data_IF_966480642300
#
_entry.id   IF_966480642300
#
_cell.length_a   1.000
_cell.length_b   1.000
_cell.length_c   1.000
_cell.angle_alpha   90.00
_cell.angle_beta   90.00
_cell.angle_gamma   90.00
#
_symmetry.space_group_name_H-M   'P 1'
#
loop_
_entity.id
_entity.type
_entity.pdbx_description
1 polymer ?
#
# COMPACT_ATOMS: atom_id res chain seq x y z
N UNK A 1 22.74 27.40 1.62
CA UNK A 1 22.67 26.37 2.48
C UNK A 1 23.96 26.20 2.11
N UNK A 2 25.05 25.71 3.51
CA UNK A 2 25.90 25.29 2.98
C UNK A 2 26.14 23.40 2.84
N UNK A 3 27.50 23.16 2.58
CA UNK A 3 27.74 21.70 2.22
C UNK A 3 27.63 20.83 3.69
N UNK A 4 27.72 20.89 4.81
CA UNK A 4 26.97 20.28 5.91
C UNK A 4 25.70 20.19 5.96
N UNK A 5 25.09 21.36 5.95
CA UNK A 5 23.37 21.74 5.89
C UNK A 5 22.91 20.85 5.36
N UNK A 6 23.31 20.51 3.86
CA UNK A 6 22.58 19.46 3.04
C UNK A 6 22.61 18.39 3.63
N UNK A 7 24.08 17.79 3.98
CA UNK A 7 24.23 16.24 4.71
C UNK A 7 23.31 16.17 5.59
N UNK A 8 22.90 17.06 6.54
CA UNK A 8 21.81 17.12 7.64
C UNK A 8 20.20 17.18 7.62
N UNK A 9 20.16 17.97 6.02
CA UNK A 9 18.59 17.54 5.80
C UNK A 9 18.87 16.25 5.11
N UNK A 10 19.46 15.68 4.46
CA UNK A 10 19.79 14.31 3.64
C UNK A 10 19.09 13.39 4.74
N UNK A 11 19.79 13.46 5.87
CA UNK A 11 19.76 12.81 7.36
C UNK A 11 18.22 12.98 7.93
N UNK A 12 17.96 14.23 8.10
CA UNK A 12 16.41 14.77 8.69
C UNK A 12 15.48 14.39 7.60
N UNK A 13 15.43 14.57 6.26
CA UNK A 13 14.51 13.92 5.27
C UNK A 13 14.55 12.44 5.76
N UNK A 14 15.03 11.48 6.34
CA UNK A 14 15.02 10.44 6.52
C UNK A 14 13.81 9.71 7.66
N UNK A 15 13.62 10.53 8.28
CA UNK A 15 12.74 10.86 9.56
C UNK A 15 11.47 11.54 9.12
N UNK A 16 11.73 12.96 8.28
CA UNK A 16 10.56 13.63 7.98
C UNK A 16 10.39 14.10 6.68
N UNK A 17 9.70 12.72 6.13
CA UNK A 17 9.39 12.83 4.58
C UNK A 17 9.08 14.07 3.46
N UNK A 18 8.59 14.96 4.44
CA UNK A 18 8.50 15.95 3.83
C UNK A 18 9.67 16.97 3.80
N UNK A 19 10.91 16.52 3.53
CA UNK A 19 11.45 17.55 3.87
C UNK A 19 12.14 17.11 2.56
N UNK A 20 12.19 16.21 1.84
CA UNK A 20 13.18 15.60 0.38
C UNK A 20 12.89 16.85 -0.74
N UNK A 21 11.37 17.49 -1.31
CA UNK A 21 11.60 18.38 -1.92
C UNK A 21 12.81 19.49 -1.44
N UNK A 22 13.12 19.73 -0.22
CA UNK A 22 13.69 20.60 -0.25
C UNK A 22 15.24 20.15 -0.19
N UNK A 23 15.49 18.98 0.05
CA UNK A 23 16.57 18.40 -0.06
C UNK A 23 16.83 18.51 -1.96
N UNK A 24 15.84 17.72 -2.80
CA UNK A 24 16.19 17.33 -3.90
C UNK A 24 16.44 19.01 -4.38
N UNK A 25 15.47 20.21 -4.17
CA UNK A 25 15.80 21.67 -4.23
C UNK A 25 17.28 22.07 -4.27
N UNK A 26 17.74 21.84 -3.29
CA UNK A 26 19.24 21.89 -2.32
C UNK A 26 20.44 21.28 -3.40
N UNK A 27 19.94 19.78 -3.54
CA UNK A 27 20.98 19.19 -4.39
C UNK A 27 20.94 19.87 -5.87
N UNK A 28 19.97 20.45 -6.10
CA UNK A 28 19.55 21.39 -7.49
C UNK A 28 20.71 22.47 -7.84
N UNK A 29 20.48 23.29 -6.90
CA UNK A 29 21.51 24.50 -6.46
C UNK A 29 22.98 23.66 -6.44
N UNK A 30 23.31 22.58 -6.01
CA UNK A 30 24.76 22.30 -6.51
C UNK A 30 24.90 21.96 -7.83
N UNK A 31 24.72 21.58 -8.64
CA UNK A 31 24.40 21.12 -10.42
C UNK A 31 23.88 21.99 -10.88
N UNK A 32 23.74 23.31 -10.02
CA UNK A 32 22.51 24.32 -11.37
C UNK A 32 21.34 23.67 -12.05
N UNK A 33 20.71 22.41 -11.63
CA UNK A 33 19.56 22.46 -11.98
C UNK A 33 18.66 23.17 -11.97
N UNK A 34 17.64 23.34 -12.74
CA UNK A 34 16.25 23.89 -12.72
C UNK A 34 15.14 22.99 -11.77
N UNK A 35 15.04 22.13 -11.65
CA UNK A 35 14.04 21.14 -11.00
C UNK A 35 14.08 19.60 -10.58
N UNK A 36 14.25 18.91 -9.79
CA UNK A 36 14.36 17.09 -9.53
C UNK A 36 13.10 16.69 -8.76
N UNK A 37 13.45 15.24 -8.98
CA UNK A 37 12.61 14.26 -8.43
C UNK A 37 13.51 13.16 -7.66
N UNK A 38 12.44 12.45 -6.45
CA UNK A 38 13.54 11.19 -6.23
C UNK A 38 11.75 10.54 -6.27
N UNK A 39 12.32 8.66 -6.80
CA UNK A 39 11.37 7.70 -7.07
C UNK A 39 11.58 6.91 -6.00
N UNK A 40 10.76 5.82 -5.76
CA UNK A 40 10.64 4.62 -5.05
C UNK A 40 9.91 3.89 -5.52
N UNK A 41 10.42 2.54 -6.62
CA UNK A 41 9.94 1.17 -7.18
C UNK A 41 9.95 0.22 -6.22
N UNK A 42 8.89 -0.16 -6.08
CA UNK A 42 8.68 -1.07 -5.56
C UNK A 42 8.40 -2.47 -5.92
N UNK A 43 7.94 -2.21 -7.14
CA UNK A 43 7.15 -3.05 -8.00
C UNK A 43 5.75 -3.04 -7.65
N UNK A 44 5.30 -1.83 -7.06
CA UNK A 44 3.97 -1.51 -7.05
C UNK A 44 3.19 -0.01 -7.27
N UNK A 45 2.25 -0.21 -7.08
CA UNK A 45 1.58 1.06 -7.81
C UNK A 45 0.70 1.77 -6.16
N UNK A 46 0.33 3.36 -6.54
CA UNK A 46 1.09 4.01 -7.37
C UNK A 46 2.74 4.44 -7.11
N UNK A 47 3.67 4.75 -8.09
CA UNK A 47 5.32 4.50 -7.45
C UNK A 47 5.05 5.67 -6.44
N UNK A 48 6.18 5.29 -4.94
CA UNK A 48 5.92 6.71 -4.17
C UNK A 48 7.18 7.97 -4.65
N UNK A 49 6.89 9.15 -4.58
CA UNK A 49 7.95 9.81 -5.13
C UNK A 49 7.59 11.29 -4.63
N UNK A 50 9.07 11.87 -4.60
CA UNK A 50 8.79 13.44 -4.23
C UNK A 50 9.29 14.65 -5.38
N UNK A 51 9.01 15.79 -5.67
CA UNK A 51 9.36 16.48 -6.61
C UNK A 51 9.48 17.59 -6.01
N UNK A 52 10.50 18.88 -6.73
CA UNK A 52 10.16 20.14 -6.99
C UNK A 52 8.97 20.85 -7.57
N UNK A 53 8.24 21.78 -7.39
CA UNK A 53 7.00 21.66 -7.80
C UNK A 53 7.20 22.00 -9.38
N UNK A 54 8.30 22.23 -9.85
CA UNK A 54 8.01 22.50 -11.59
C UNK A 54 7.72 20.92 -12.07
N UNK A 55 7.94 20.41 -11.33
CA UNK A 55 8.26 19.20 -12.00
C UNK A 55 6.77 17.90 -11.57
N UNK A 56 5.90 18.30 -10.17
CA UNK A 56 5.66 17.65 -9.32
C UNK A 56 4.16 17.04 -9.95
N UNK A 57 3.63 17.76 -11.07
CA UNK A 57 2.44 17.27 -11.74
C UNK A 57 2.87 15.71 -12.76
N UNK A 58 3.92 16.45 -13.47
CA UNK A 58 4.23 15.43 -14.31
C UNK A 58 4.98 14.12 -13.93
N UNK A 59 5.43 14.19 -12.75
CA UNK A 59 6.05 13.16 -11.98
C UNK A 59 4.78 12.20 -11.46
N UNK A 60 4.00 12.94 -10.49
CA UNK A 60 2.75 12.53 -10.29
C UNK A 60 1.98 11.70 -11.33
N UNK A 61 1.67 12.31 -12.62
CA UNK A 61 1.40 11.51 -13.96
C UNK A 61 1.87 10.12 -14.17
N UNK A 62 2.73 10.22 -14.08
CA UNK A 62 3.79 9.18 -14.55
C UNK A 62 3.94 7.90 -13.46
N UNK A 63 3.84 8.42 -11.92
CA UNK A 63 3.43 7.63 -10.76
C UNK A 63 2.39 6.72 -10.61
N UNK A 64 1.24 7.59 -11.70
CA UNK A 64 -0.02 7.03 -11.54
C UNK A 64 -0.39 6.12 -12.10
N UNK A 65 0.16 6.00 -13.26
CA UNK A 65 -0.23 5.39 -14.32
C UNK A 65 0.56 3.86 -14.82
N UNK A 66 0.57 2.50 -15.66
CA UNK A 66 1.24 1.90 -15.40
C UNK A 66 2.06 2.12 -16.31
N UNK A 67 2.66 2.56 -17.21
CA UNK A 67 3.45 3.39 -18.26
C UNK A 67 4.86 2.73 -17.55
N UNK A 68 5.22 2.98 -16.38
CA UNK A 68 6.86 2.61 -15.79
C UNK A 68 6.67 1.28 -16.35
N UNK A 69 5.82 0.19 -16.19
CA UNK A 69 5.66 -1.28 -16.02
C UNK A 69 6.65 -1.75 -17.35
N UNK A 70 6.60 -0.72 -18.11
CA UNK A 70 6.44 -1.25 -19.83
C UNK A 70 7.91 -0.61 -20.29
N UNK A 71 8.68 0.63 -19.26
CA UNK A 71 9.49 1.17 -19.42
C UNK A 71 10.86 0.79 -19.42
N UNK A 72 11.33 0.09 -20.75
CA UNK A 72 12.86 -0.07 -20.88
C UNK A 72 14.17 0.59 -19.70
N UNK A 73 13.81 1.83 -19.67
CA UNK A 73 14.45 1.89 -18.63
C UNK A 73 14.44 1.34 -16.98
N UNK A 74 13.37 1.71 -16.79
CA UNK A 74 13.21 0.46 -15.25
C UNK A 74 13.94 -0.73 -15.32
N UNK A 75 13.68 -1.48 -16.41
CA UNK A 75 14.48 -2.74 -16.72
C UNK A 75 16.03 -2.76 -16.55
N UNK A 76 16.40 -1.56 -17.54
CA UNK A 76 17.50 -0.86 -17.79
C UNK A 76 18.30 -1.28 -16.24
N UNK A 77 17.91 -0.56 -15.18
CA UNK A 77 18.35 -0.23 -13.76
C UNK A 77 18.34 -1.41 -12.99
N UNK A 78 17.35 -2.54 -13.47
CA UNK A 78 18.02 -4.15 -12.42
C UNK A 78 19.42 -4.64 -13.17
N UNK A 79 19.47 -4.58 -14.54
CA UNK A 79 20.92 -5.41 -15.41
C UNK A 79 21.70 -4.11 -15.27
N UNK A 80 22.35 -3.06 -15.28
CA UNK A 80 23.27 -1.89 -14.83
C UNK A 80 23.21 -1.23 -13.55
N UNK A 81 24.22 -1.77 -13.06
CA UNK A 81 24.45 -1.33 -11.26
C UNK A 81 25.01 0.53 -11.87
N UNK A 82 24.84 1.35 -11.52
CA UNK A 82 25.51 2.50 -11.31
C UNK A 82 25.70 3.09 -9.94
N UNK A 83 26.77 3.68 -9.60
CA UNK A 83 27.45 4.19 -8.97
C UNK A 83 27.45 5.91 -8.50
N UNK A 84 26.88 6.54 -8.18
CA UNK A 84 27.11 7.96 -8.49
C UNK A 84 26.17 8.17 -8.94
N UNK A 85 25.98 9.57 -9.17
CA UNK A 85 25.05 10.36 -10.48
C UNK A 85 25.85 9.75 -11.74
N UNK A 86 25.10 10.01 -12.80
CA UNK A 86 25.24 10.04 -14.16
C UNK A 86 24.95 10.47 -15.18
N UNK A 87 25.46 11.01 -15.85
CA UNK A 87 24.19 12.08 -17.02
C UNK A 87 23.41 10.67 -17.40
N UNK A 88 22.26 11.40 -17.57
CA UNK A 88 21.21 10.12 -18.82
C UNK A 88 21.53 9.72 -19.77
N UNK A 89 22.74 10.64 -20.54
CA UNK A 89 22.60 10.81 -21.90
C UNK A 89 23.86 9.32 -22.19
N UNK A 90 24.48 9.31 -21.19
CA UNK A 90 25.57 8.43 -20.99
C UNK A 90 25.19 6.73 -20.41
N UNK A 91 24.68 7.33 -19.25
CA UNK A 91 24.25 6.13 -18.65
C UNK A 91 22.53 5.09 -19.73
N UNK A 92 22.47 5.85 -20.25
CA UNK A 92 21.27 4.34 -21.38
C UNK A 92 21.61 4.94 -22.44
N UNK A 93 21.40 3.77 -22.60
CA UNK A 93 21.89 3.51 -24.46
C UNK A 93 20.48 4.40 -25.71
N UNK A 94 21.11 5.25 -26.53
CA UNK A 94 20.24 6.07 -27.58
C UNK A 94 18.95 5.07 -27.50
N UNK A 95 18.51 4.30 -28.20
CA UNK A 95 16.94 3.81 -28.53
C UNK A 95 16.48 3.13 -27.13
N UNK A 96 16.97 3.48 -25.93
CA UNK A 96 15.88 3.38 -24.22
C UNK A 96 15.62 5.03 -24.50
N UNK A 97 16.46 5.50 -24.81
CA UNK A 97 16.21 7.71 -24.42
C UNK A 97 15.23 7.74 -25.12
N UNK A 98 14.85 7.52 -26.64
CA UNK A 98 14.41 7.80 -28.07
C UNK A 98 12.85 7.36 -27.60
N UNK A 99 12.66 5.90 -26.98
CA UNK A 99 11.26 5.46 -26.99
C UNK A 99 10.70 6.14 -25.86
N UNK A 100 11.53 6.72 -24.85
CA UNK A 100 11.00 7.24 -23.66
C UNK A 100 9.53 7.83 -23.60
N UNK A 101 8.58 7.57 -23.53
CA UNK A 101 7.78 8.79 -23.23
C UNK A 101 7.33 10.29 -22.55
N UNK A 102 8.11 9.39 -21.09
CA UNK A 102 8.14 10.74 -19.82
C UNK A 102 9.31 11.40 -20.28
N UNK A 103 10.61 11.38 -21.20
CA UNK A 103 11.59 12.06 -21.75
C UNK A 103 11.01 13.28 -22.59
N UNK A 104 10.33 12.33 -23.30
CA UNK A 104 9.53 12.99 -24.74
C UNK A 104 8.50 14.24 -23.69
N UNK A 105 7.61 13.98 -22.85
CA UNK A 105 7.11 14.83 -22.11
C UNK A 105 7.86 15.59 -21.51
N UNK A 106 8.82 15.28 -20.34
CA UNK A 106 10.01 16.37 -20.05
C UNK A 106 10.49 17.18 -21.03
N UNK A 107 10.64 16.87 -22.19
CA UNK A 107 11.24 17.46 -23.30
C UNK A 107 9.97 18.97 -23.81
N UNK A 108 9.13 18.55 -24.07
CA UNK A 108 8.28 19.13 -23.95
C UNK A 108 7.74 20.39 -23.03
N UNK A 109 8.18 20.44 -22.21
CA UNK A 109 7.90 21.04 -20.72
C UNK A 109 9.62 22.03 -20.72
N UNK A 110 10.01 21.87 -21.59
CA UNK A 110 11.33 22.48 -22.03
C UNK A 110 12.76 21.83 -21.25
N UNK A 111 12.93 20.81 -20.62
CA UNK A 111 13.66 19.97 -20.09
C UNK A 111 14.63 18.61 -21.25
N UNK A 112 15.77 19.19 -21.46
CA UNK A 112 16.62 18.32 -22.50
C UNK A 112 17.62 17.93 -21.78
N UNK A 113 18.47 17.85 -20.69
CA UNK A 113 19.28 16.93 -19.99
C UNK A 113 18.98 16.83 -18.50
N UNK A 114 19.52 16.02 -18.06
CA UNK A 114 19.58 15.17 -16.57
C UNK A 114 20.80 14.58 -15.92
N UNK A 115 21.06 14.90 -15.09
CA UNK A 115 21.91 14.18 -14.14
C UNK A 115 21.27 12.87 -12.85
N UNK A 116 21.06 11.80 -12.87
CA UNK A 116 20.84 10.74 -12.00
C UNK A 116 21.67 9.98 -11.45
N UNK A 117 20.50 9.36 -10.62
CA UNK A 117 21.67 8.10 -9.21
C UNK A 117 20.47 7.42 -9.45
N UNK A 118 21.13 5.89 -8.89
CA UNK A 118 20.19 4.62 -9.06
C UNK A 118 20.77 3.77 -7.84
N UNK A 119 19.83 3.89 -6.38
CA UNK A 119 20.37 3.31 -5.40
C UNK A 119 19.60 2.10 -4.87
N UNK A 120 19.93 1.33 -5.21
CA UNK A 120 19.07 -0.59 -4.99
C UNK A 120 19.52 -0.45 -3.27
N UNK A 121 17.93 -0.75 -2.48
CA UNK A 121 17.80 -1.03 -1.32
C UNK A 121 17.77 -3.08 -1.25
N UNK A 122 18.25 -3.06 -0.13
CA UNK A 122 18.46 -4.52 0.25
C UNK A 122 16.69 -5.64 0.37
N UNK A 123 15.83 -3.88 0.57
CA UNK A 123 14.53 -4.61 0.48
C UNK A 123 13.62 -5.18 -0.62
N UNK A 124 14.76 -4.45 -1.63
CA UNK A 124 14.38 -4.80 -2.97
C UNK A 124 13.80 -3.70 -3.80
N UNK A 125 13.80 -2.58 -3.30
CA UNK A 125 13.20 -1.40 -3.58
C UNK A 125 14.09 -0.39 -4.25
N UNK A 126 14.29 0.19 -5.35
CA UNK A 126 14.77 0.71 -6.14
C UNK A 126 15.16 2.47 -5.71
N UNK A 127 15.54 3.30 -5.41
CA UNK A 127 15.66 4.80 -5.30
C UNK A 127 16.12 5.25 -6.37
N UNK A 128 15.41 6.50 -7.16
CA UNK A 128 16.20 7.19 -8.16
C UNK A 128 16.19 8.42 -7.62
N UNK A 129 17.21 8.91 -7.74
CA UNK A 129 17.31 10.61 -7.74
C UNK A 129 17.68 11.13 -9.34
N UNK A 130 16.71 12.11 -9.76
CA UNK A 130 16.74 12.57 -11.03
C UNK A 130 16.43 13.86 -10.85
N UNK A 131 17.69 14.88 -11.49
CA UNK A 131 17.87 16.74 -11.61
C UNK A 131 17.93 17.16 -13.06
N UNK A 132 16.79 17.55 -13.35
CA UNK A 132 16.91 18.15 -14.99
C UNK A 132 17.12 19.51 -15.04
N UNK A 133 17.76 19.98 -16.41
CA UNK A 133 18.10 20.97 -17.25
C UNK A 133 17.25 21.40 -17.69
N UNK A 134 16.94 23.08 -18.12
CA UNK A 134 16.04 23.13 -19.14
C UNK A 134 16.96 23.25 -20.48
N UNK A 135 15.98 23.35 -21.45
CA UNK A 135 16.76 23.39 -23.06
C UNK A 135 18.07 24.53 -23.23
N UNK A 136 18.00 25.50 -22.54
CA UNK A 136 18.50 26.63 -22.45
C UNK A 136 20.09 26.62 -21.95
N UNK A 137 19.71 25.67 -20.75
CA UNK A 137 21.20 25.56 -20.28
C UNK A 137 22.31 24.75 -20.52
N UNK A 138 23.57 24.94 -20.62
CA UNK A 138 24.26 24.13 -20.62
C UNK A 138 24.56 22.68 -20.22
N UNK A 139 25.06 21.83 -20.73
CA UNK A 139 25.07 20.10 -20.79
C UNK A 139 25.69 20.11 -19.05
N UNK A 140 25.92 19.19 -18.32
CA UNK A 140 26.38 19.40 -17.35
C UNK A 140 27.96 18.67 -17.37
N UNK A 141 28.42 19.65 -16.29
CA UNK A 141 30.03 19.70 -16.25
C UNK A 141 30.48 18.46 -15.10
N UNK A 142 31.47 17.90 -15.80
CA UNK A 142 31.99 16.72 -14.97
C UNK A 142 32.13 17.79 -13.11
N UNK A 143 32.22 18.64 -12.96
CA UNK A 143 32.56 19.14 -11.90
C UNK A 143 31.39 19.22 -10.86
N UNK A 144 30.45 19.33 -11.81
CA UNK A 144 28.98 19.56 -10.87
C UNK A 144 28.64 17.75 -10.86
N UNK A 145 29.10 17.10 -11.58
CA UNK A 145 28.62 15.72 -11.46
C UNK A 145 29.27 15.20 -10.20
N UNK A 146 30.72 15.79 -9.92
CA UNK A 146 31.46 15.25 -8.83
C UNK A 146 30.80 15.80 -7.68
N UNK A 147 30.17 16.93 -7.39
CA UNK A 147 29.71 17.36 -6.43
C UNK A 147 28.28 16.98 -6.02
N UNK A 148 27.81 16.60 -7.27
CA UNK A 148 26.61 15.74 -6.72
C UNK A 148 26.98 14.24 -6.21
N UNK A 149 28.34 13.78 -6.53
CA UNK A 149 28.63 12.68 -6.16
C UNK A 149 29.49 12.38 -4.65
N UNK A 150 29.75 13.78 -4.34
CA UNK A 150 29.76 13.93 -2.45
C UNK A 150 28.88 13.59 -1.90
N UNK A 151 27.35 13.96 -2.40
CA UNK A 151 26.31 13.32 -1.27
C UNK A 151 25.63 12.23 -1.57
N UNK A 152 26.03 11.46 -2.91
CA UNK A 152 26.09 9.90 -3.05
C UNK A 152 25.47 9.17 -1.84
N UNK A 153 26.75 8.80 -1.12
CA UNK A 153 26.98 7.84 0.11
C UNK A 153 25.92 8.57 1.73
N UNK A 154 25.75 9.93 1.10
CA UNK A 154 24.89 9.95 2.08
C UNK A 154 22.90 9.63 1.51
N UNK A 155 22.75 10.12 0.45
CA UNK A 155 21.92 9.59 -0.02
C UNK A 155 20.97 8.47 0.23
N UNK A 156 22.26 7.26 -0.10
CA UNK A 156 21.99 6.07 -0.29
C UNK A 156 21.95 5.63 1.50
N UNK A 157 22.26 6.13 2.14
CA UNK A 157 22.27 5.91 4.18
C UNK A 157 20.50 6.36 4.30
N UNK A 158 20.69 7.48 3.71
CA UNK A 158 19.52 7.84 4.47
C UNK A 158 18.27 7.56 3.66
N UNK A 159 18.38 6.88 2.17
CA UNK A 159 17.60 6.20 1.90
C UNK A 159 17.38 4.60 2.67
N UNK A 160 18.32 4.22 2.90
CA UNK A 160 18.75 2.84 3.75
C UNK A 160 17.79 3.13 5.50
N UNK A 161 18.10 4.00 5.79
CA UNK A 161 17.73 4.52 6.87
C UNK A 161 15.84 4.42 6.99
N UNK A 162 15.75 4.99 6.06
CA UNK A 162 13.61 5.18 5.93
C UNK A 162 13.21 3.64 5.38
N UNK A 163 13.85 3.44 4.49
CA UNK A 163 13.40 1.79 4.33
C UNK A 163 13.51 0.79 5.88
N UNK A 164 14.53 1.06 6.38
CA UNK A 164 14.80 0.15 7.70
C UNK A 164 13.45 0.84 8.50
N UNK A 165 13.24 1.78 8.78
CA UNK A 165 12.86 2.20 9.74
C UNK A 165 11.32 1.98 9.78
N UNK A 166 10.50 1.66 8.07
CA UNK A 166 9.19 1.31 7.62
C UNK A 166 9.21 -0.11 8.22
N UNK A 167 10.11 -0.89 7.82
CA UNK A 167 10.12 -2.08 7.66
C UNK A 167 9.94 -2.45 9.50
N UNK A 168 10.75 -1.76 10.16
CA UNK A 168 10.40 -1.84 11.69
C UNK A 168 8.97 -1.41 12.11
N UNK A 169 8.36 -0.37 11.47
CA UNK A 169 7.20 0.01 12.28
C UNK A 169 5.84 -0.77 11.54
N UNK A 170 6.24 -1.76 10.34
CA UNK A 170 5.52 -2.44 9.69
C UNK A 170 5.47 -4.17 11.17
N UNK A 171 6.83 -4.09 11.62
CA UNK A 171 7.23 -5.52 12.63
C UNK A 171 6.47 -4.93 13.89
N UNK A 172 6.91 -3.58 14.05
CA UNK A 172 5.69 -3.39 15.55
C UNK A 172 4.32 -3.25 15.67
N UNK A 173 3.80 -2.95 14.69
CA UNK A 173 2.57 -3.37 14.21
C UNK A 173 1.62 -4.51 14.02
N UNK A 174 2.31 -5.46 13.70
CA UNK A 174 2.00 -7.06 13.53
C UNK A 174 2.18 -7.61 15.25
N UNK A 175 3.08 -7.18 15.48
CA UNK A 175 3.62 -7.68 17.52
C UNK A 175 2.53 -7.15 18.49
N UNK A 176 1.89 -6.27 17.52
CA UNK A 176 0.93 -4.96 18.47
C UNK A 176 -0.45 -5.92 18.64
N UNK A 177 -0.75 -6.32 17.50
CA UNK A 177 -1.82 -7.44 17.31
C UNK A 177 -1.65 -8.74 17.75
N UNK A 178 -0.62 -9.39 18.18
CA UNK A 178 -0.10 -10.47 19.04
C UNK A 178 -0.29 -10.55 20.22
N UNK A 179 -0.05 -9.30 20.92
CA UNK A 179 0.19 -8.51 22.23
C UNK A 179 -1.80 -8.80 22.61
N UNK A 180 -2.30 -8.84 21.56
CA UNK A 180 -4.10 -8.55 21.53
C UNK A 180 -4.35 -9.78 21.50
N UNK A 181 -4.18 -11.19 21.32
CA UNK A 181 -4.39 -12.52 21.15
C UNK A 181 -4.31 -12.88 19.22
N UNK A 182 -4.24 -11.65 18.59
CA UNK A 182 -5.11 -11.67 17.14
C UNK A 182 -3.47 -11.74 16.27
N UNK A 183 -4.19 -13.13 14.96
CA UNK A 183 -3.17 -13.36 14.15
C UNK A 183 -3.38 -11.78 12.70
N UNK A 184 -1.87 -11.64 12.56
CA UNK A 184 -1.66 -10.36 11.78
C UNK A 184 -0.93 -10.46 10.86
N UNK A 185 -0.82 -9.73 9.61
CA UNK A 185 0.07 -9.32 8.42
C UNK A 185 0.13 -8.19 8.60
N UNK A 186 0.95 -7.18 8.06
CA UNK A 186 1.33 -5.50 7.30
C UNK A 186 1.47 -5.89 5.67
N UNK A 187 0.92 -6.04 4.69
CA UNK A 187 1.18 -6.18 3.29
C UNK A 187 1.40 -4.33 3.23
N UNK A 188 2.08 -4.26 2.00
CA UNK A 188 2.14 -2.98 1.06
C UNK A 188 0.76 -3.23 0.59
N UNK A 189 0.86 -2.07 -0.50
CA UNK A 189 -0.49 -1.77 -1.30
C UNK A 189 -0.76 -3.02 -2.20
N UNK A 190 0.57 -3.64 -2.81
CA UNK A 190 0.30 -4.97 -3.65
C UNK A 190 0.11 -5.93 -3.28
N UNK A 191 -0.36 -6.43 -2.07
CA UNK A 191 -0.21 -7.41 -1.06
C UNK A 191 1.36 -8.84 -0.82
N UNK A 192 2.03 -7.37 -1.28
CA UNK A 192 3.38 -7.90 -0.48
C UNK A 192 3.61 -7.97 0.89
N UNK A 193 3.77 -8.97 1.28
CA UNK A 193 3.84 -9.14 2.90
C UNK A 193 4.81 -8.69 3.73
N UNK A 194 5.00 -7.04 4.57
CA UNK A 194 5.96 -6.96 4.73
C UNK A 194 6.40 -7.66 6.57
N UNK A 195 5.19 -7.85 6.87
CA UNK A 195 5.59 -8.54 8.35
C UNK A 195 4.44 -9.56 8.67
N UNK A 196 4.62 -10.59 9.25
CA UNK A 196 3.68 -11.54 9.90
C UNK A 196 3.58 -11.57 11.56
N UNK A 197 3.20 -12.09 11.93
CA UNK A 197 3.07 -12.16 13.42
C UNK A 197 3.17 -13.46 13.60
N UNK A 198 3.90 -14.23 14.56
CA UNK A 198 3.78 -15.91 14.95
C UNK A 198 2.31 -16.76 15.00
N UNK A 199 1.51 -15.81 15.68
CA UNK A 199 0.12 -16.18 15.51
C UNK A 199 -0.43 -16.49 14.06
N UNK A 200 0.01 -15.57 13.05
CA UNK A 200 -0.66 -15.64 11.77
C UNK A 200 -0.02 -16.40 11.08
N UNK A 201 1.57 -17.15 11.19
CA UNK A 201 3.07 -18.05 11.04
C UNK A 201 2.36 -19.35 11.05
N UNK A 202 1.94 -19.20 12.58
CA UNK A 202 1.17 -21.11 12.94
C UNK A 202 -0.55 -21.01 12.60
N UNK A 203 -0.17 -20.47 10.89
CA UNK A 203 -1.84 -20.93 10.42
C UNK A 203 -1.83 -20.77 9.11
N UNK A 204 -0.73 -21.90 8.60
CA UNK A 204 -0.10 -22.06 6.94
C UNK A 204 -1.43 -23.08 6.34
N UNK A 205 -2.24 -23.58 7.16
CA UNK A 205 -3.62 -23.91 6.21
C UNK A 205 -4.45 -23.00 6.08
N UNK A 206 -4.48 -21.68 6.05
CA UNK A 206 -5.32 -21.41 6.22
C UNK A 206 -4.86 -19.44 5.39
N UNK A 207 -3.35 -19.77 6.09
CA UNK A 207 -2.36 -18.63 5.16
C UNK A 207 -1.20 -19.06 4.55
N UNK A 208 -1.76 -18.88 2.97
CA UNK A 208 -0.46 -19.86 1.70
C UNK A 208 0.45 -18.30 1.57
N UNK A 209 1.73 -18.94 1.50
CA UNK A 209 2.83 -17.91 1.20
C UNK A 209 2.44 -17.99 -0.59
N UNK A 210 2.36 -17.20 -1.36
CA UNK A 210 2.89 -16.90 -2.77
C UNK A 210 4.49 -16.49 -3.71
N UNK A 211 4.24 -16.50 -4.35
CA UNK A 211 5.52 -15.75 -5.55
C UNK A 211 5.41 -14.35 -4.88
N UNK A 212 6.40 -13.57 -5.18
CA UNK A 212 6.80 -12.38 -4.63
C UNK A 212 5.98 -11.97 -3.25
N UNK A 213 6.58 -12.86 -2.62
CA UNK A 213 6.49 -12.76 -1.02
C UNK A 213 4.70 -11.69 -1.14
N UNK A 214 3.75 -12.34 -1.58
CA UNK A 214 2.66 -12.11 -1.58
C UNK A 214 1.76 -13.81 -0.60
N UNK A 215 0.77 -13.45 0.04
CA UNK A 215 -0.08 -14.24 0.41
C UNK A 215 -1.60 -14.50 -0.25
N UNK A 216 -2.24 -15.59 0.13
CA UNK A 216 -2.79 -15.78 -0.22
C UNK A 216 -4.43 -16.52 0.69
N UNK A 217 -5.52 -16.66 1.17
CA UNK A 217 -6.41 -17.69 1.46
C UNK A 217 -6.70 -18.88 0.81
N UNK A 218 -6.26 -20.02 1.73
CA UNK A 218 -6.67 -21.34 1.19
C UNK A 218 -7.59 -21.38 0.98
N UNK A 219 -8.86 -20.95 1.08
CA UNK A 219 -10.14 -21.15 0.52
C UNK A 219 -9.71 -19.98 -0.72
N UNK A 220 -10.45 -20.69 -1.80
CA UNK A 220 -11.14 -20.21 -3.02
C UNK A 220 -11.84 -18.83 -2.93
N UNK A 221 -13.05 -18.88 -2.04
CA UNK A 221 -13.70 -17.98 -2.50
C UNK A 221 -13.26 -16.95 -1.19
N UNK A 222 -13.14 -16.87 -0.40
CA UNK A 222 -12.61 -16.38 0.77
C UNK A 222 -11.65 -15.69 0.42
N UNK A 223 -10.29 -15.96 -0.35
CA UNK A 223 -9.28 -15.67 -0.99
C UNK A 223 -9.88 -14.54 -2.20
N UNK A 224 -11.13 -14.87 -3.37
CA UNK A 224 -11.40 -13.87 -3.94
C UNK A 224 -11.57 -12.36 -3.23
N UNK A 225 -12.63 -13.08 -2.48
CA UNK A 225 -12.83 -11.29 -1.68
C UNK A 225 -11.97 -10.64 -1.05
N UNK A 226 -10.55 -11.48 -0.25
CA UNK A 226 -9.52 -10.95 0.17
C UNK A 226 -8.47 -9.95 -0.87
N UNK A 227 -8.35 -10.61 -2.23
CA UNK A 227 -7.76 -10.10 -3.42
C UNK A 227 -8.15 -9.20 -3.89
N UNK A 228 -10.01 -9.34 -4.11
CA UNK A 228 -10.72 -7.82 -4.10
C UNK A 228 -10.36 -6.14 -3.07
N UNK A 229 -10.75 -6.81 -2.01
CA UNK A 229 -10.11 -5.74 -1.43
C UNK A 229 -8.64 -4.78 -1.54
N UNK A 230 -7.35 -5.89 -1.74
CA UNK A 230 -6.05 -5.86 -2.11
C UNK A 230 -5.94 -4.59 -3.44
N UNK A 231 -6.60 -5.32 -4.79
CA UNK A 231 -6.75 -4.56 -5.84
C UNK A 231 -7.69 -3.54 -5.67
N UNK A 232 -8.61 -3.59 -4.97
CA UNK A 232 -9.78 -2.34 -4.58
C UNK A 232 -8.40 -0.74 -4.17
N UNK A 233 -7.79 -1.23 -2.70
CA UNK A 233 -6.84 -0.36 -2.67
C UNK A 233 -5.55 0.09 -3.78
N UNK A 234 -5.33 -0.72 -4.44
CA UNK A 234 -3.96 -0.41 -5.19
C UNK A 234 -4.78 0.73 -6.50
N UNK A 235 -6.09 0.21 -7.08
CA UNK A 235 -6.92 1.22 -7.61
C UNK A 235 -7.68 2.56 -7.26
N UNK A 236 -7.06 3.11 -6.32
CA UNK A 236 -7.75 3.98 -5.38
C UNK A 236 -9.28 3.78 -4.85
N UNK A 237 -9.84 2.88 -5.41
CA UNK A 237 -11.37 2.37 -5.02
C UNK A 237 -11.30 2.18 -3.64
N UNK A 238 -12.65 2.72 -3.11
CA UNK A 238 -13.16 2.04 -2.16
C UNK A 238 -13.39 0.40 -2.07
N UNK A 239 -13.15 -0.16 -1.48
CA UNK A 239 -13.40 -1.77 -1.56
C UNK A 239 -14.89 -2.16 -1.16
N UNK A 240 -15.32 -3.19 -1.77
CA UNK A 240 -16.92 -3.48 -1.26
C UNK A 240 -17.14 -4.14 -0.46
N UNK A 241 -16.27 -4.67 0.46
CA UNK A 241 -16.24 -5.54 1.29
C UNK A 241 -14.59 -5.28 2.01
N UNK A 242 -14.50 -5.15 3.59
CA UNK A 242 -13.69 -4.62 4.49
C UNK A 242 -13.24 -6.06 5.34
N UNK A 243 -14.12 -6.72 5.32
CA UNK A 243 -14.25 -8.24 6.41
C UNK A 243 -14.61 -9.56 5.36
N UNK A 244 -13.86 -10.68 5.44
CA UNK A 244 -14.21 -11.71 4.47
C UNK A 244 -14.22 -13.03 6.07
N UNK A 245 -15.77 -13.24 5.57
CA UNK A 245 -15.35 -14.70 6.95
C UNK A 245 -15.13 -15.50 6.23
N UNK A 246 -14.31 -16.87 7.14
CA UNK A 246 -13.96 -17.57 7.12
C UNK A 246 -14.38 -18.48 7.93
N UNK A 247 -15.15 -19.85 6.73
CA UNK A 247 -15.94 -20.91 7.42
C UNK A 247 -15.36 -22.03 8.32
N UNK A 248 -15.59 -22.81 9.15
CA UNK A 248 -14.77 -23.58 9.49
C UNK A 248 -15.18 -25.04 8.38
N UNK A 249 -13.62 -25.47 7.71
CA UNK A 249 -13.89 -26.36 7.05
C UNK A 249 -12.10 -27.31 7.28
N UNK A 250 -11.55 -28.37 7.31
CA UNK A 250 -10.33 -29.07 7.96
C UNK A 250 -10.08 -28.97 9.06
N UNK A 251 -10.61 -28.75 10.11
CA UNK A 251 -10.50 -28.18 11.02
C UNK A 251 -9.56 -27.14 11.67
N UNK A 252 -10.18 -26.07 11.01
CA UNK A 252 -9.86 -24.74 10.95
C UNK A 252 -10.82 -24.36 12.18
N UNK A 253 -10.81 -23.13 12.63
CA UNK A 253 -12.10 -22.47 13.36
C UNK A 253 -12.26 -21.26 12.76
N UNK A 254 -14.20 -21.22 12.70
CA UNK A 254 -14.34 -20.12 12.09
C UNK A 254 -13.53 -18.92 12.33
N UNK A 255 -13.55 -18.29 11.24
CA UNK A 255 -12.69 -16.84 11.85
C UNK A 255 -13.12 -15.63 10.68
N UNK A 256 -12.98 -14.42 10.70
CA UNK A 256 -13.02 -13.32 9.98
C UNK A 256 -11.67 -12.44 9.85
N UNK A 257 -11.65 -12.48 8.52
CA UNK A 257 -10.30 -11.80 7.67
C UNK A 257 -10.60 -10.30 7.85
N UNK A 258 -10.14 -9.76 8.30
CA UNK A 258 -10.17 -8.24 8.15
C UNK A 258 -9.40 -7.85 7.42
N UNK A 259 -9.29 -6.72 6.56
CA UNK A 259 -8.36 -6.30 5.59
C UNK A 259 -8.61 -4.22 6.11
N UNK A 260 -7.84 -4.14 6.67
CA UNK A 260 -7.63 -2.48 7.08
C UNK A 260 -6.75 -1.44 6.60
N UNK A 261 -7.21 -0.56 5.56
CA UNK A 261 -6.14 0.07 5.13
C UNK A 261 -5.71 1.06 6.30
N UNK A 262 -4.36 0.94 6.71
CA UNK A 262 -3.62 1.72 7.90
C UNK A 262 -2.89 3.26 6.57
N UNK A 263 -3.95 4.21 7.62
CA UNK A 263 -3.88 5.56 6.85
C UNK A 263 -2.16 5.74 6.34
N UNK A 264 -2.32 6.22 4.73
CA UNK A 264 -1.86 6.38 4.02
C UNK A 264 -1.38 7.89 4.53
N UNK A 265 -0.22 7.91 4.98
CA UNK A 265 0.57 9.47 4.81
C UNK A 265 0.93 9.51 3.76
N UNK A 266 0.09 10.16 3.05
CA UNK A 266 -0.12 10.11 1.68
C UNK A 266 1.23 11.09 0.90
N UNK A 267 2.61 11.19 1.87
CA UNK A 267 4.14 12.20 1.93
C UNK A 267 5.07 11.18 1.88
N UNK A 268 4.92 9.97 1.87
CA UNK A 268 5.75 8.63 2.47
C UNK A 268 6.35 8.18 0.81
N UNK A 269 7.70 7.97 0.71
CA UNK A 269 8.12 7.40 -0.41
C UNK A 269 8.45 6.36 -0.82
N UNK A 270 8.63 5.32 0.11
CA UNK A 270 8.80 4.07 0.31
C UNK A 270 7.63 3.54 0.70
N UNK A 271 6.82 2.48 1.03
CA UNK A 271 5.61 1.89 1.60
C UNK A 271 6.09 1.33 3.31
N UNK A 272 5.01 1.35 4.42
CA UNK A 272 5.40 1.25 5.57
C UNK A 272 4.31 0.09 6.24
N UNK A 273 3.52 -0.27 4.93
CA UNK A 273 2.46 -1.37 5.36
C UNK A 273 1.16 -0.54 5.11
N UNK A 274 0.33 -0.67 3.73
CA UNK A 274 -0.63 -0.43 3.37
C UNK A 274 -1.89 -0.70 3.53
N UNK A 275 -2.15 -2.12 4.11
CA UNK A 275 -3.22 -3.12 4.59
C UNK A 275 -2.31 -3.71 5.67
N UNK A 276 -3.62 -3.64 6.87
CA UNK A 276 -3.24 -4.63 8.36
C UNK A 276 -4.65 -5.70 7.51
N UNK A 277 -3.94 -7.12 7.78
CA UNK A 277 -4.47 -8.01 7.93
C UNK A 277 -4.90 -8.17 9.13
N UNK A 278 -6.00 -8.91 9.61
CA UNK A 278 -6.43 -9.25 11.40
C UNK A 278 -6.95 -10.49 10.91
N UNK A 279 -6.72 -11.22 11.74
CA UNK A 279 -7.71 -12.47 12.01
C UNK A 279 -8.47 -12.82 13.02
N UNK A 280 -9.80 -12.74 13.30
CA UNK A 280 -10.31 -12.62 14.41
C UNK A 280 -11.09 -14.09 14.85
N UNK A 281 -10.77 -14.67 15.45
CA UNK A 281 -12.09 -16.27 15.71
C UNK A 281 -13.16 -15.75 15.95
N UNK A 282 -14.23 -16.22 15.37
CA UNK A 282 -15.26 -16.24 15.80
C UNK A 282 -15.36 -16.66 17.11
N UNK A 283 -15.21 -16.04 18.06
CA UNK A 283 -15.89 -16.50 19.73
C UNK A 283 -16.83 -16.53 19.47
N UNK A 284 -17.85 -17.50 20.22
CA UNK A 284 -19.49 -17.67 19.82
C UNK A 284 -19.72 -16.57 21.30
N UNK A 285 -19.33 -15.49 20.84
CA UNK A 285 -20.11 -14.43 22.19
C UNK A 285 -21.78 -14.14 21.39
N UNK A 286 -22.45 -14.50 22.73
CA UNK A 286 -23.84 -14.47 22.23
C UNK A 286 -24.20 -13.09 21.54
N UNK A 287 -23.71 -12.05 22.24
CA UNK A 287 -23.61 -10.60 21.46
C UNK A 287 -23.48 -10.25 20.63
N UNK A 288 -24.38 -10.12 19.73
CA UNK A 288 -24.46 -9.65 18.33
C UNK A 288 -24.05 -7.95 18.93
N UNK A 289 -23.52 -7.68 17.60
CA UNK A 289 -22.81 -5.94 18.10
C UNK A 289 -24.32 -5.08 17.76
N UNK A 290 -24.29 -3.71 18.24
CA UNK A 290 -25.62 -2.97 18.42
C UNK A 290 -25.90 -2.86 16.62
N UNK A 291 -27.03 -2.48 16.01
CA UNK A 291 -27.62 -1.78 15.08
C UNK A 291 -25.99 -0.70 14.59
N UNK A 292 -26.22 0.28 14.95
CA UNK A 292 -25.08 1.35 14.36
C UNK A 292 -23.79 0.82 14.39
N UNK A 293 -23.33 -0.51 15.34
CA UNK A 293 -22.13 -0.95 15.16
C UNK A 293 -22.22 -1.55 13.62
N UNK A 294 -22.89 -2.63 13.58
CA UNK A 294 -23.55 -3.10 12.27
C UNK A 294 -23.50 -2.39 10.73
N UNK A 295 -24.32 -1.25 11.11
CA UNK A 295 -24.47 -0.04 10.34
C UNK A 295 -22.90 0.41 9.77
N UNK A 296 -21.95 0.95 10.58
CA UNK A 296 -20.60 1.23 10.39
C UNK A 296 -19.74 0.31 9.87
N UNK A 297 -19.74 -1.42 10.16
CA UNK A 297 -19.12 -2.01 9.57
C UNK A 297 -19.16 -2.59 8.46
N UNK A 298 -19.93 -2.78 8.11
CA UNK A 298 -20.78 -3.31 7.09
C UNK A 298 -21.43 -2.47 5.90
N UNK A 299 -21.25 -1.12 5.91
CA UNK A 299 -22.00 -0.31 5.25
C UNK A 299 -23.45 -0.78 5.16
N UNK A 300 -24.22 -1.23 5.71
CA UNK A 300 -25.43 -1.45 6.50
C UNK A 300 -26.72 -0.42 6.22
N UNK A 301 -27.26 -0.43 5.14
CA UNK A 301 -28.63 0.49 5.85
C UNK A 301 -29.57 0.00 7.23
N UNK A 302 -30.33 0.97 7.26
CA UNK A 302 -30.91 0.52 8.44
C UNK A 302 -32.21 -0.58 8.09
N UNK A 303 -32.88 -0.43 6.53
CA UNK A 303 -33.43 -1.69 6.93
C UNK A 303 -32.74 -2.90 6.49
N UNK A 304 -31.43 -3.36 5.78
CA UNK A 304 -31.31 -4.51 5.93
C UNK A 304 -30.24 -4.83 7.39
N UNK A 305 -29.94 -3.97 8.00
CA UNK A 305 -29.48 -3.87 9.88
C UNK A 305 -30.41 -4.94 10.49
N UNK A 306 -31.99 -4.22 10.27
CA UNK A 306 -32.99 -4.97 10.74
C UNK A 306 -32.91 -6.44 10.53
N UNK A 307 -32.82 -6.44 9.36
CA UNK A 307 -33.25 -7.82 8.56
C UNK A 307 -31.84 -9.02 9.19
N UNK A 308 -30.77 -8.30 9.08
CA UNK A 308 -29.55 -8.96 9.89
C UNK A 308 -29.52 -9.52 10.85
N UNK A 309 -29.57 -8.56 12.15
CA UNK A 309 -30.14 -8.75 13.41
C UNK A 309 -31.38 -9.68 13.55
N UNK A 310 -32.07 -10.29 12.68
CA UNK A 310 -33.55 -10.87 12.93
C UNK A 310 -32.77 -12.34 12.93
N UNK A 311 -32.25 -12.51 11.74
CA UNK A 311 -31.25 -13.78 11.58
C UNK A 311 -30.45 -14.04 11.84
N UNK A 312 -29.40 -13.50 12.62
CA UNK A 312 -27.94 -13.52 14.09
C UNK A 312 -28.79 -13.87 15.42
N UNK A 313 -30.46 -13.63 15.66
CA UNK A 313 -31.06 -14.14 16.60
C UNK A 313 -31.85 -15.53 16.61
N UNK A 314 -31.24 -15.57 15.02
CA UNK A 314 -31.97 -17.39 14.67
C UNK A 314 -33.48 -17.33 14.12
N UNK A 315 -33.78 -16.25 13.81
CA UNK A 315 -34.92 -16.03 12.78
C UNK A 315 -35.16 -16.45 11.31
N UNK A 316 -36.07 -17.12 11.02
CA UNK A 316 -35.97 -17.53 9.24
C UNK A 316 -36.01 -16.20 8.92
N UNK A 317 -35.70 -16.38 7.24
CA UNK A 317 -36.27 -15.30 6.56
C UNK A 317 -37.86 -14.31 6.56
N UNK A 318 -38.54 -16.21 6.62
CA UNK A 318 -40.07 -15.48 6.59
C UNK A 318 -40.62 -14.54 7.89
N UNK A 319 -39.88 -14.73 8.89
CA UNK A 319 -40.01 -14.52 10.39
C UNK A 319 -39.47 -13.01 10.16
N UNK A 320 -38.09 -12.97 9.82
CA UNK A 320 -37.65 -11.40 9.69
C UNK A 320 -38.58 -10.43 9.08
N UNK A 321 -38.73 -10.98 7.83
CA UNK A 321 -39.73 -10.45 6.94
C UNK A 321 -41.19 -9.66 7.57
N UNK A 322 -41.76 -10.73 8.14
CA UNK A 322 -42.85 -10.04 8.42
C UNK A 322 -42.80 -9.03 10.15
N UNK A 323 -41.33 -9.39 10.95
CA UNK A 323 -41.35 -8.90 12.12
C UNK A 323 -40.87 -7.03 11.33
N UNK A 324 -40.16 -6.94 9.94
CA UNK A 324 -39.67 -5.90 9.47
C UNK A 324 -40.92 -5.22 8.66
N UNK A 325 -41.95 -5.81 8.62
CA UNK A 325 -43.05 -4.98 7.66
C UNK A 325 -42.82 -5.35 5.85
N UNK A 326 -42.10 -6.29 5.69
CA UNK A 326 -41.47 -6.26 4.07
C UNK A 326 -42.10 -7.50 3.50
N UNK A 327 -42.08 -7.81 2.62
CA UNK A 327 -42.43 -9.01 1.88
C UNK A 327 -41.28 -10.10 1.76
N UNK A 328 -41.58 -11.27 1.89
CA UNK A 328 -40.63 -12.17 1.75
C UNK A 328 -39.26 -12.03 0.37
N UNK A 329 -40.34 -11.61 -0.49
CA UNK A 329 -39.50 -11.18 -2.33
C UNK A 329 -38.47 -9.80 -1.74
N UNK A 330 -38.64 -8.91 -0.94
CA UNK A 330 -38.30 -7.62 -0.31
C UNK A 330 -36.78 -8.18 0.42
N UNK A 331 -37.37 -9.09 1.41
CA UNK A 331 -36.44 -9.51 2.24
C UNK A 331 -35.17 -10.69 2.03
N UNK A 332 -35.76 -10.85 0.78
CA UNK A 332 -34.61 -11.51 0.04
C UNK A 332 -33.94 -10.94 -0.51
N UNK A 333 -34.53 -10.18 -1.44
CA UNK A 333 -33.35 -8.96 -1.97
C UNK A 333 -32.46 -8.14 -0.94
N UNK A 334 -32.99 -7.52 0.12
CA UNK A 334 -32.04 -7.48 1.38
C UNK A 334 -30.96 -8.38 1.37
N UNK A 335 -31.27 -9.54 1.37
CA UNK A 335 -30.56 -10.21 1.77
C UNK A 335 -29.45 -10.43 0.98
N UNK A 336 -29.42 -10.73 -0.73
CA UNK A 336 -28.60 -10.64 -1.80
C UNK A 336 -28.12 -9.37 -1.44
N UNK A 337 -28.35 -8.33 -0.80
CA UNK A 337 -27.16 -7.38 -1.20
C UNK A 337 -26.73 -7.30 0.46
N UNK A 338 -26.86 -7.72 1.68
CA UNK A 338 -26.64 -7.91 2.69
C UNK A 338 -25.06 -8.97 2.07
N UNK A 339 -25.42 -10.28 1.64
CA UNK A 339 -24.42 -11.16 0.97
C UNK A 339 -22.99 -10.29 -0.06
N UNK A 340 -23.08 -9.11 -0.53
CA UNK A 340 -22.72 -8.70 -1.41
C UNK A 340 -21.77 -7.81 -0.70
N UNK A 341 -22.26 -6.74 0.26
CA UNK A 341 -21.56 -5.74 1.62
C UNK A 341 -20.66 -7.03 2.16
N UNK A 342 -21.15 -8.02 3.22
CA UNK A 342 -20.42 -8.99 3.83
C UNK A 342 -19.60 -10.07 3.27
N UNK A 343 -19.39 -10.25 2.17
CA UNK A 343 -18.67 -11.19 1.47
C UNK A 343 -19.13 -12.62 1.66
N UNK A 344 -20.64 -12.05 2.03
CA UNK A 344 -20.95 -13.61 2.53
C UNK A 344 -22.45 -14.25 0.89
N UNK A 345 -22.15 -15.77 1.11
CA UNK A 345 -23.49 -16.22 -0.01
C UNK A 345 -24.54 -16.69 0.50
N UNK A 346 -24.85 -17.22 2.27
CA UNK A 346 -25.60 -17.87 2.89
C UNK A 346 -25.89 -17.54 4.56
N UNK A 347 -27.07 -17.20 4.94
CA UNK A 347 -27.34 -17.05 6.01
C UNK A 347 -26.50 -17.81 6.92
N UNK A 348 -25.86 -18.87 6.94
CA UNK A 348 -25.25 -19.35 8.02
C UNK A 348 -23.74 -18.69 8.38
N UNK A 349 -23.48 -18.02 7.26
CA UNK A 349 -21.91 -17.44 6.86
C UNK A 349 -22.44 -16.21 7.59
N UNK A 350 -23.49 -15.32 7.21
CA UNK A 350 -24.18 -14.31 7.60
C UNK A 350 -23.84 -13.88 9.52
N UNK A 351 -24.62 -15.02 9.78
CA UNK A 351 -24.95 -14.91 11.34
C UNK A 351 -23.43 -15.18 11.53
N UNK A 352 -22.59 -16.27 11.27
CA UNK A 352 -21.35 -16.45 12.19
C UNK A 352 -20.15 -14.85 11.73
N UNK A 353 -20.23 -14.15 10.48
CA UNK A 353 -19.58 -13.03 10.64
C UNK A 353 -20.29 -11.77 11.77
N UNK A 354 -21.74 -11.89 11.58
CA UNK A 354 -22.27 -10.82 12.71
C UNK A 354 -22.03 -10.96 14.16
N UNK A 355 -21.41 -12.38 14.29
CA UNK A 355 -20.92 -12.80 15.74
C UNK A 355 -20.41 -13.16 16.40
N UNK A 356 -18.81 -13.00 15.13
CA UNK A 356 -17.43 -12.43 15.40
C UNK A 356 -17.20 -10.82 15.04
N UNK A 357 -18.12 -10.06 14.70
CA UNK A 357 -17.87 -8.85 14.79
C UNK A 357 -17.50 -8.30 16.27
N UNK A 358 -18.51 -9.08 17.65
CA UNK A 358 -18.52 -8.21 18.68
C UNK A 358 -16.61 -7.99 19.17
N UNK A 359 -17.00 -6.69 19.47
CA UNK A 359 -15.87 -6.11 19.80
C UNK A 359 -15.06 -7.03 21.21
N UNK A 360 -13.59 -7.51 21.07
CA UNK A 360 -12.86 -7.86 22.61
C UNK A 360 -13.91 -7.20 23.73
N UNK A 361 -15.07 -7.30 24.23
CA UNK A 361 -15.20 -6.85 25.65
C UNK A 361 -14.00 -7.36 26.43
N UNK A 362 -13.93 -5.45 27.16
CA UNK A 362 -12.90 -5.40 28.77
C UNK A 362 -13.35 -7.01 29.55
N UNK A 363 -12.36 -7.92 29.26
CA UNK A 363 -12.11 -8.66 30.55
C UNK A 363 -11.11 -7.71 31.91
N UNK A 364 -12.10 -7.40 32.27
CA UNK A 364 -11.64 -6.77 33.94
C UNK A 364 -12.55 -8.01 34.73
N UNK A 365 -11.08 -8.87 34.88
CA UNK A 365 -10.88 -9.89 35.93
C UNK A 365 -9.88 -9.48 36.89
#
# INVERSE_FOLDING_TARGET
MDHQDLIDKIYEAAFIPELWPDVIQALGAVSHSASGAMLVFDGTMPIGFKATQLLFDTIHNFCTTSAWRESRRIQHFYTNPLSGFALGSEYFPPEIVEEDERLLKLKKLGFHDYAGTIIPMPTGEIVVFALHRKIDDDAFSKRELDGLNEFYGHLARSSLMSARLRLQQAHATAAAMAAFGLPAAVLTNSGRVLSTNLLLENMPDVFVPLAHGRMCIGDTETNKLLQEVINAQQAGAEPSVRSVPLMSRNNIEPMVVHALPLRRSAHDVFSGGDILIVASPVTASSMVPSPTILMGLFDLTPAETKVSMALASGKSLKEAALENHVTVKTARSYLERIFAKTGTRQQSQLVALLKSTAAPGNRTG
#
